data_IF_646065861020
#
_entry.id   IF_646065861020
#
_cell.length_a   1.000
_cell.length_b   1.000
_cell.length_c   1.000
_cell.angle_alpha   90.00
_cell.angle_beta   90.00
_cell.angle_gamma   90.00
#
_symmetry.space_group_name_H-M   'P 1'
#
loop_
_entity.id
_entity.type
_entity.pdbx_description
1 polymer ?
#
# COMPACT_ATOMS: atom_id res chain seq x y z
N UNK A 1 -16.45 -15.67 -10.57
CA UNK A 1 -15.09 -15.82 -9.46
C UNK A 1 -14.81 -16.66 -9.86
N UNK A 2 -13.35 -16.57 -10.43
CA UNK A 2 -12.19 -17.61 -11.11
C UNK A 2 -11.68 -18.08 -9.91
N UNK A 3 -11.52 -19.22 -9.48
CA UNK A 3 -10.65 -19.59 -8.63
C UNK A 3 -9.23 -19.38 -8.97
N UNK A 4 -7.96 -18.99 -7.97
CA UNK A 4 -6.92 -18.50 -8.56
C UNK A 4 -5.71 -19.79 -8.34
N UNK A 5 -5.09 -19.92 -9.72
CA UNK A 5 -4.08 -21.30 -9.82
C UNK A 5 -3.19 -21.28 -9.32
N UNK A 6 -2.71 -22.62 -8.56
CA UNK A 6 -1.82 -23.24 -7.48
C UNK A 6 -0.50 -22.20 -8.37
N UNK A 7 0.12 -21.80 -6.92
CA UNK A 7 1.37 -20.87 -7.32
C UNK A 7 2.20 -21.80 -8.09
N UNK A 8 3.77 -21.45 -8.91
CA UNK A 8 4.73 -22.19 -9.46
C UNK A 8 6.41 -21.27 -9.41
N UNK A 9 7.28 -21.98 -9.64
CA UNK A 9 9.04 -21.32 -9.63
C UNK A 9 9.43 -20.70 -10.53
N UNK A 10 10.13 -19.34 -10.19
CA UNK A 10 10.69 -18.89 -11.89
C UNK A 10 11.98 -17.99 -11.43
N UNK A 11 12.87 -17.40 -12.40
CA UNK A 11 14.22 -16.91 -12.48
C UNK A 11 13.55 -15.19 -12.40
N UNK A 12 13.94 -14.07 -11.33
CA UNK A 12 13.52 -12.82 -11.80
C UNK A 12 15.00 -12.50 -11.69
N UNK A 13 15.06 -11.47 -12.68
CA UNK A 13 16.19 -10.68 -12.37
C UNK A 13 15.50 -9.09 -13.17
N UNK A 14 16.15 -8.19 -11.79
CA UNK A 14 15.73 -6.75 -11.45
C UNK A 14 16.96 -6.16 -11.59
N UNK A 15 16.98 -5.25 -12.63
CA UNK A 15 18.08 -4.12 -13.07
C UNK A 15 17.30 -3.38 -12.59
N UNK A 16 17.32 -2.03 -11.65
CA UNK A 16 16.45 -0.99 -10.73
C UNK A 16 17.46 -0.28 -10.63
N UNK A 17 17.29 1.46 -11.33
CA UNK A 17 17.76 2.79 -11.29
C UNK A 17 16.37 3.55 -10.43
N UNK A 18 16.57 5.07 -9.60
CA UNK A 18 15.76 5.51 -9.59
C UNK A 18 15.02 6.16 -10.62
N UNK A 19 13.54 6.06 -10.24
CA UNK A 19 12.25 6.32 -11.38
C UNK A 19 12.34 4.62 -12.51
N UNK A 20 13.00 4.13 -12.51
CA UNK A 20 12.99 3.00 -13.73
C UNK A 20 13.40 1.55 -13.47
N UNK A 21 12.86 0.88 -13.98
CA UNK A 21 12.99 -0.77 -13.54
C UNK A 21 12.78 -1.51 -14.66
N UNK A 22 14.15 -2.32 -15.35
CA UNK A 22 13.82 -3.40 -16.08
C UNK A 22 13.47 -4.63 -15.64
N UNK A 23 12.47 -5.62 -15.36
CA UNK A 23 12.26 -6.81 -14.85
C UNK A 23 12.03 -7.64 -16.21
N UNK A 24 12.99 -8.99 -16.01
CA UNK A 24 12.86 -10.03 -16.70
C UNK A 24 12.57 -11.22 -15.79
N UNK A 25 11.29 -11.84 -16.43
CA UNK A 25 10.98 -13.50 -15.69
C UNK A 25 11.23 -14.22 -16.61
N UNK A 26 12.07 -15.26 -16.11
CA UNK A 26 12.97 -16.46 -16.42
C UNK A 26 13.52 -15.27 -18.18
N UNK A 27 14.34 -14.55 -17.91
CA UNK A 27 15.10 -13.86 -19.14
C UNK A 27 13.87 -13.36 -19.96
N UNK A 28 12.73 -12.98 -20.33
CA UNK A 28 11.77 -12.08 -20.59
C UNK A 28 11.34 -11.37 -20.51
N UNK A 29 11.70 -10.28 -21.08
CA UNK A 29 11.50 -8.85 -20.30
C UNK A 29 9.99 -8.51 -20.30
N UNK A 30 9.57 -8.10 -19.13
CA UNK A 30 8.23 -7.02 -19.34
C UNK A 30 8.72 -6.01 -19.71
N UNK A 31 7.20 -5.51 -20.35
CA UNK A 31 7.31 -4.11 -20.43
C UNK A 31 7.48 -2.83 -20.03
N UNK A 32 8.06 -2.03 -20.02
CA UNK A 32 8.46 -1.06 -19.44
C UNK A 32 7.27 -0.29 -18.56
N UNK A 33 6.71 0.25 -19.53
CA UNK A 33 5.31 1.30 -19.33
C UNK A 33 4.62 0.39 -18.09
N UNK A 34 4.33 -0.19 -18.46
CA UNK A 34 2.73 -1.36 -17.50
C UNK A 34 3.25 -1.64 -16.08
N UNK A 35 4.62 -1.56 -15.67
CA UNK A 35 5.19 -1.75 -14.41
C UNK A 35 5.34 -0.17 -13.86
N UNK A 36 4.70 -0.10 -12.67
CA UNK A 36 4.54 1.24 -12.03
C UNK A 36 5.73 1.29 -10.53
N UNK A 37 5.66 -0.41 -10.20
CA UNK A 37 6.65 -0.56 -8.76
C UNK A 37 6.43 -2.26 -8.31
N UNK A 38 7.54 -2.83 -7.61
CA UNK A 38 6.99 -4.14 -7.49
C UNK A 38 7.72 -4.32 -6.05
N UNK A 39 7.03 -5.19 -5.36
CA UNK A 39 7.17 -5.75 -4.36
C UNK A 39 7.91 -6.79 -4.00
N UNK A 40 9.63 -7.21 -3.25
CA UNK A 40 9.65 -8.63 -3.18
C UNK A 40 9.73 -8.81 -2.05
N UNK A 41 8.81 -10.03 -1.32
CA UNK A 41 8.78 -10.75 0.55
C UNK A 41 9.09 -12.26 0.11
N UNK A 42 10.30 -12.04 1.23
CA UNK A 42 10.68 -13.52 1.57
C UNK A 42 10.90 -13.78 3.16
N UNK A 43 9.72 -14.47 3.67
CA UNK A 43 9.89 -15.30 4.84
C UNK A 43 10.59 -16.47 4.46
N UNK A 44 11.64 -16.84 5.87
CA UNK A 44 12.35 -18.05 5.61
C UNK A 44 11.49 -19.34 5.99
N UNK A 45 10.25 -19.10 6.55
CA UNK A 45 9.19 -20.25 6.84
C UNK A 45 8.54 -20.46 5.44
N UNK A 46 8.55 -19.50 4.44
CA UNK A 46 7.58 -19.85 2.97
C UNK A 46 7.93 -20.18 1.66
N UNK A 47 9.29 -21.10 2.39
CA UNK A 47 10.12 -21.72 0.96
C UNK A 47 10.45 -21.01 -0.33
N UNK A 48 9.45 -20.03 -0.86
CA UNK A 48 9.58 -19.62 -2.02
C UNK A 48 9.56 -18.15 -2.00
N UNK A 49 10.18 -17.06 -2.33
CA UNK A 49 9.80 -15.63 -2.42
C UNK A 49 8.43 -14.95 -3.40
N UNK A 50 7.81 -14.25 -2.56
CA UNK A 50 6.90 -13.62 -3.51
C UNK A 50 7.02 -12.11 -4.12
N UNK A 51 6.88 -12.66 -5.28
CA UNK A 51 7.20 -10.79 -6.06
C UNK A 51 5.19 -10.32 -6.74
N UNK A 52 5.47 -9.37 -5.72
CA UNK A 52 3.75 -8.22 -6.18
C UNK A 52 4.47 -7.22 -7.26
N UNK A 53 3.84 -7.41 -8.53
CA UNK A 53 4.05 -6.54 -9.83
C UNK A 53 2.95 -5.31 -9.60
N UNK A 54 3.31 -4.35 -9.35
CA UNK A 54 2.13 -2.83 -9.38
C UNK A 54 2.15 -2.30 -10.97
N UNK A 55 1.08 -2.30 -11.66
CA UNK A 55 0.78 -2.26 -12.94
C UNK A 55 -0.46 -1.04 -13.58
N UNK A 56 -0.06 -0.20 -14.64
CA UNK A 56 -0.72 0.42 -14.85
C UNK A 56 -2.25 0.38 -15.33
N UNK A 57 -2.28 -1.04 -16.17
CA UNK A 57 -3.69 -1.62 -17.13
C UNK A 57 -3.31 -3.18 -17.01
N UNK A 58 -4.43 -3.20 -15.76
CA UNK A 58 -4.16 -5.19 -15.73
C UNK A 58 -4.92 -5.61 -17.18
N UNK A 59 -5.39 -5.02 -18.74
CA UNK A 59 -6.15 -5.84 -19.85
C UNK A 59 -4.95 -6.60 -20.86
N UNK A 60 -3.68 -5.95 -20.57
CA UNK A 60 -2.37 -5.92 -21.85
C UNK A 60 -1.15 -6.46 -21.06
N UNK A 61 -0.90 -6.84 -19.78
CA UNK A 61 0.42 -7.60 -19.27
C UNK A 61 0.15 -9.15 -20.01
N UNK A 62 0.30 -9.32 -21.10
CA UNK A 62 1.03 -10.48 -21.78
C UNK A 62 2.34 -11.12 -21.15
N UNK A 63 1.82 -12.00 -19.51
CA UNK A 63 2.76 -12.44 -18.83
C UNK A 63 2.99 -14.64 -19.42
N UNK A 64 4.17 -14.18 -19.10
CA UNK A 64 4.35 -15.80 -20.06
C UNK A 64 5.44 -16.43 -18.67
N UNK A 65 5.11 -17.05 -17.81
CA UNK A 65 6.62 -17.56 -17.11
C UNK A 65 6.00 -17.63 -15.02
N UNK A 66 5.76 -18.72 -14.68
CA UNK A 66 5.25 -18.57 -13.15
C UNK A 66 5.47 -18.12 -12.12
N UNK A 67 6.17 -17.00 -11.79
CA UNK A 67 6.35 -16.75 -10.13
C UNK A 67 5.22 -17.30 -9.79
N UNK A 68 4.90 -16.63 -8.16
CA UNK A 68 3.64 -16.61 -7.44
C UNK A 68 3.43 -15.12 -7.63
N UNK A 69 2.84 -14.75 -8.68
CA UNK A 69 2.43 -13.48 -8.67
C UNK A 69 1.36 -13.38 -8.49
N UNK A 70 0.97 -12.47 -6.96
CA UNK A 70 -0.62 -12.23 -6.85
C UNK A 70 -0.41 -10.67 -7.51
N UNK A 71 -1.45 -10.30 -8.33
CA UNK A 71 -1.62 -9.13 -9.29
C UNK A 71 -2.64 -8.83 -8.54
N UNK A 72 -2.29 -7.78 -7.80
CA UNK A 72 -3.42 -6.60 -6.46
C UNK A 72 -3.82 -5.64 -7.64
N UNK A 73 -4.79 -5.11 -7.29
CA UNK A 73 -5.36 -3.57 -7.62
C UNK A 73 -4.94 -3.03 -6.68
N UNK A 74 -4.05 -1.83 -6.52
CA UNK A 74 -3.97 -0.84 -5.69
C UNK A 74 -5.22 -0.38 -5.79
N UNK A 75 -6.11 -0.61 -3.51
CA UNK A 75 -6.55 -0.08 -3.55
C UNK A 75 -6.39 1.38 -3.04
N UNK A 76 -7.31 2.30 -3.69
CA UNK A 76 -6.92 4.04 -2.77
C UNK A 76 -7.49 3.85 -1.50
N UNK A 77 -6.44 4.81 -1.08
CA UNK A 77 -6.81 4.96 0.57
C UNK A 77 -7.50 6.12 0.47
N UNK A 78 -8.46 6.80 -0.46
CA UNK A 78 -9.02 8.02 -0.44
C UNK A 78 -10.88 7.64 0.21
N UNK A 79 -11.27 6.71 -0.21
CA UNK A 79 -12.46 6.32 0.33
C UNK A 79 -12.06 5.62 1.74
N UNK A 80 -11.03 4.93 2.61
CA UNK A 80 -10.75 4.52 3.31
C UNK A 80 -10.65 5.79 4.62
N UNK A 81 -9.82 6.93 3.95
CA UNK A 81 -9.49 8.11 4.63
C UNK A 81 -11.16 8.60 5.20
N UNK A 82 -12.04 9.18 4.00
CA UNK A 82 -12.66 9.58 4.01
C UNK A 82 -14.16 9.19 4.89
N UNK A 83 -14.14 7.80 4.80
CA UNK A 83 -15.71 6.60 5.53
C UNK A 83 -14.99 7.07 7.52
N UNK A 84 -13.71 6.67 7.13
CA UNK A 84 -13.03 7.29 8.96
C UNK A 84 -13.46 8.52 9.00
N UNK A 85 -13.25 9.48 8.22
CA UNK A 85 -13.42 11.22 8.78
C UNK A 85 -14.57 11.57 8.99
N UNK A 86 -15.81 10.84 7.97
CA UNK A 86 -17.08 10.68 8.23
C UNK A 86 -17.74 10.42 9.03
N UNK A 87 -17.06 9.20 9.54
CA UNK A 87 -17.70 8.46 11.60
C UNK A 87 -17.26 9.26 12.54
N UNK A 88 -16.18 10.43 12.00
CA UNK A 88 -15.58 11.25 13.52
C UNK A 88 -16.97 11.86 13.83
N UNK A 89 -17.15 12.26 15.36
CA UNK A 89 -18.28 12.91 15.57
C UNK A 89 -17.16 14.27 15.96
N UNK A 90 -18.17 15.35 15.36
CA UNK A 90 -17.05 16.68 15.89
C UNK A 90 -17.08 17.54 17.09
N UNK A 91 -18.33 17.04 18.04
CA UNK A 91 -18.43 17.66 19.20
C UNK A 91 -17.59 16.15 20.17
N UNK A 92 -17.34 15.27 20.11
CA UNK A 92 -16.79 14.04 20.48
C UNK A 92 -15.17 14.87 20.22
N UNK A 93 -14.73 14.48 19.36
CA UNK A 93 -13.42 15.15 18.43
C UNK A 93 -12.53 17.28 19.04
N UNK A 94 -14.00 17.81 19.25
CA UNK A 94 -13.24 18.89 19.80
C UNK A 94 -13.59 19.16 21.34
N UNK A 95 -13.93 17.91 22.13
CA UNK A 95 -13.37 17.96 23.62
C UNK A 95 -12.42 17.16 24.02
N UNK A 96 -12.20 16.02 23.05
CA UNK A 96 -10.88 15.17 23.46
C UNK A 96 -9.90 15.97 22.56
N UNK A 97 -9.74 16.89 21.81
CA UNK A 97 -8.56 17.64 21.78
C UNK A 97 -8.51 18.94 22.32
N UNK A 98 -9.25 19.41 23.21
CA UNK A 98 -9.32 20.32 24.16
C UNK A 98 -8.80 19.64 25.45
N UNK A 99 -9.43 18.55 25.94
CA UNK A 99 -8.62 17.63 27.02
C UNK A 99 -7.32 17.02 26.75
N UNK A 100 -6.58 17.50 26.07
CA UNK A 100 -4.99 17.00 25.50
C UNK A 100 -3.66 17.95 26.60
N UNK A 101 -3.11 17.12 27.08
CA UNK A 101 -2.21 17.67 27.97
C UNK A 101 -0.92 18.27 27.73
N UNK A 102 -0.86 18.67 25.93
CA UNK A 102 -0.03 18.63 25.37
C UNK A 102 0.05 20.28 24.28
N UNK A 103 -1.56 20.64 24.95
CA UNK A 103 -1.31 22.07 24.30
C UNK A 103 -0.73 23.34 24.91
N UNK A 104 0.19 24.08 24.05
CA UNK A 104 1.25 24.82 23.98
C UNK A 104 1.21 25.72 23.98
N UNK A 105 -0.25 26.64 23.31
CA UNK A 105 -0.80 27.75 23.15
C UNK A 105 -0.04 28.81 22.07
N UNK A 106 1.03 27.89 20.75
CA UNK A 106 0.71 28.29 19.75
C UNK A 106 -0.27 28.49 18.77
N UNK A 107 0.02 29.23 18.01
CA UNK A 107 -1.02 29.30 16.66
C UNK A 107 -1.44 28.16 16.16
N UNK A 108 -2.65 27.97 15.59
CA UNK A 108 -3.57 26.88 15.19
C UNK A 108 -3.46 25.53 16.05
N UNK A 109 -3.13 25.84 17.49
CA UNK A 109 -2.64 24.69 18.44
C UNK A 109 -3.73 24.16 18.20
N UNK A 110 -4.96 24.21 18.50
CA UNK A 110 -6.44 23.55 18.37
C UNK A 110 -6.71 22.80 17.75
N UNK A 111 -5.92 23.27 16.38
CA UNK A 111 -6.05 22.09 14.97
C UNK A 111 -5.18 21.08 14.45
N UNK A 112 -3.95 21.45 15.59
CA UNK A 112 -3.15 20.76 15.55
C UNK A 112 -3.37 19.34 16.65
N UNK A 113 -4.20 19.29 17.92
CA UNK A 113 -4.49 18.58 18.74
C UNK A 113 -5.19 18.03 18.00
N UNK A 114 -6.32 18.19 17.43
CA UNK A 114 -7.76 17.59 16.63
C UNK A 114 -6.87 16.64 15.35
N UNK A 115 -5.76 17.40 14.74
CA UNK A 115 -5.17 16.14 14.20
C UNK A 115 -4.68 14.95 14.52
N UNK A 116 -4.05 15.60 15.68
CA UNK A 116 -3.12 14.78 16.94
C UNK A 116 -3.91 13.48 17.50
N UNK A 117 -5.11 13.83 17.69
CA UNK A 117 -6.34 13.06 18.12
C UNK A 117 -6.89 12.16 17.15
N UNK A 118 -6.96 12.17 15.72
CA UNK A 118 -7.49 11.55 15.06
C UNK A 118 -6.62 10.53 14.53
N UNK A 119 -5.28 11.22 14.69
CA UNK A 119 -3.71 9.66 14.69
C UNK A 119 -4.22 8.41 15.54
N UNK A 120 -4.22 9.25 16.90
CA UNK A 120 -4.57 8.22 17.76
C UNK A 120 -5.85 7.45 17.78
N UNK A 121 -6.78 8.06 17.57
CA UNK A 121 -7.65 7.39 17.42
C UNK A 121 -8.00 6.25 15.58
N UNK A 122 -7.20 6.37 15.07
CA UNK A 122 -7.08 6.06 13.73
C UNK A 122 -5.88 4.72 13.75
N UNK A 123 -4.87 4.87 14.68
CA UNK A 123 -3.59 4.10 15.39
C UNK A 123 -4.36 2.68 16.49
N UNK A 124 -5.65 3.35 17.24
CA UNK A 124 -6.25 2.35 18.38
C UNK A 124 -6.21 2.84 19.66
N UNK A 125 -5.50 4.12 19.50
CA UNK A 125 -5.33 5.11 20.94
C UNK A 125 -6.39 5.38 21.78
N UNK A 126 -6.68 5.86 22.54
CA UNK A 126 -7.18 6.46 23.44
C UNK A 126 -7.12 7.92 24.00
#
# INVERSE_FOLDING_TARGET
MSTPAEPTVHSVRIDAQPGHAKICLDNAPLPEEQITGYVLEHSITNALPTLLLHTRQPGHVQWQGLARVAVVEQVDPGPLITDFLRAINPAALDQAALDRDDLDGSPNELTKAMLAQLIDWAEGRT
#
